data_IF_138605872264
#
_entry.id   IF_138605872264
#
_cell.length_a   1.000
_cell.length_b   1.000
_cell.length_c   1.000
_cell.angle_alpha   90.00
_cell.angle_beta   90.00
_cell.angle_gamma   90.00
#
_symmetry.space_group_name_H-M   'P 1'
#
loop_
_entity.id
_entity.type
_entity.pdbx_description
1 polymer ?
#
# COMPACT_ATOMS: atom_id res chain seq x y z
N UNK A 1 -26.91 8.06 8.04
CA UNK A 1 -27.92 7.33 6.83
C UNK A 1 -29.01 7.16 6.54
N UNK A 2 -29.72 6.95 5.46
CA UNK A 2 -31.19 6.44 5.36
C UNK A 2 -30.70 4.95 4.61
N UNK A 3 -31.24 4.32 4.57
CA UNK A 3 -31.44 3.01 4.29
C UNK A 3 -32.10 3.29 2.16
N UNK A 4 -31.73 2.72 1.41
CA UNK A 4 -31.97 2.86 0.13
C UNK A 4 -33.21 1.92 0.12
N UNK A 5 -33.72 1.20 0.80
CA UNK A 5 -34.77 0.15 0.59
C UNK A 5 -35.88 0.75 1.22
N UNK A 6 -35.89 0.93 2.27
CA UNK A 6 -36.77 1.44 3.11
C UNK A 6 -37.31 2.84 3.75
N UNK A 7 -35.98 3.88 3.36
CA UNK A 7 -35.79 4.91 3.92
C UNK A 7 -35.55 5.44 5.48
N UNK A 8 -35.71 4.55 6.11
CA UNK A 8 -35.12 4.77 7.51
C UNK A 8 -34.07 4.90 8.15
N UNK A 9 -34.13 5.44 8.83
CA UNK A 9 -32.65 6.17 9.32
C UNK A 9 -31.87 5.03 10.20
N UNK A 10 -30.80 5.04 9.66
CA UNK A 10 -29.41 4.24 10.13
C UNK A 10 -28.43 4.88 10.72
N UNK A 11 -28.25 4.11 11.99
CA UNK A 11 -26.92 4.32 13.32
C UNK A 11 -25.74 4.46 12.44
N UNK A 12 -24.64 5.08 12.41
CA UNK A 12 -23.33 4.74 11.85
C UNK A 12 -22.67 3.40 12.33
N UNK A 13 -22.30 2.68 11.42
CA UNK A 13 -21.72 1.30 11.50
C UNK A 13 -22.31 0.25 11.62
N UNK A 14 -23.49 0.11 11.20
CA UNK A 14 -24.74 -0.67 10.96
C UNK A 14 -24.65 -1.48 9.72
N UNK A 15 -23.96 -2.85 9.53
CA UNK A 15 -23.79 -3.64 8.45
C UNK A 15 -25.37 -4.14 8.06
N UNK A 16 -26.95 -4.11 8.39
CA UNK A 16 -28.19 -4.42 8.03
C UNK A 16 -28.69 -3.29 8.61
N UNK A 17 -29.95 -3.11 7.89
CA UNK A 17 -30.71 -1.91 8.30
C UNK A 17 -31.79 -2.78 9.24
N UNK A 18 -32.03 -2.26 10.45
CA UNK A 18 -33.20 -2.59 11.63
C UNK A 18 -34.33 -2.86 10.90
N UNK A 19 -34.64 -2.44 10.15
CA UNK A 19 -36.01 -2.07 9.99
C UNK A 19 -36.67 -2.99 8.56
N UNK A 20 -35.80 -3.42 7.54
CA UNK A 20 -36.01 -3.88 6.77
C UNK A 20 -35.03 -5.78 6.23
N UNK A 21 -33.76 -5.49 7.32
CA UNK A 21 -32.89 -6.33 7.33
C UNK A 21 -32.08 -6.13 5.74
N UNK A 22 -32.44 -4.60 5.07
CA UNK A 22 -31.50 -4.82 3.82
C UNK A 22 -29.95 -4.91 4.53
N UNK A 23 -28.81 -5.53 3.97
CA UNK A 23 -27.49 -5.31 4.14
C UNK A 23 -27.49 -4.05 3.53
N UNK A 24 -26.51 -2.79 4.30
CA UNK A 24 -26.05 -1.62 4.18
C UNK A 24 -24.78 -2.25 4.19
N UNK A 25 -24.27 -2.05 2.95
CA UNK A 25 -22.79 -1.45 2.39
C UNK A 25 -22.23 -0.11 2.91
N UNK A 26 -22.00 -0.34 4.68
CA UNK A 26 -21.24 0.22 5.15
C UNK A 26 -19.69 0.33 4.60
N UNK A 27 -19.68 1.39 3.67
CA UNK A 27 -18.09 1.73 3.93
C UNK A 27 -17.56 2.08 4.74
N UNK A 28 -17.32 0.95 5.66
CA UNK A 28 -16.13 1.38 6.11
C UNK A 28 -14.66 1.22 5.21
N UNK A 29 -15.19 2.46 4.45
CA UNK A 29 -13.87 3.46 4.87
C UNK A 29 -12.72 2.94 5.30
N UNK A 30 -12.18 1.60 4.84
CA UNK A 30 -10.71 1.44 4.43
C UNK A 30 -9.94 2.70 3.55
N UNK A 31 -10.69 3.55 3.34
CA UNK A 31 -10.41 4.70 2.67
C UNK A 31 -9.55 5.78 3.63
N UNK A 32 -9.74 5.72 5.17
CA UNK A 32 -9.15 6.26 6.21
C UNK A 32 -7.60 6.09 5.89
N UNK A 33 -7.47 4.16 5.38
CA UNK A 33 -6.06 3.89 5.42
C UNK A 33 -5.12 4.08 4.65
N UNK A 34 -5.96 4.82 3.09
CA UNK A 34 -5.22 5.18 2.06
C UNK A 34 -4.21 6.55 2.05
N UNK A 35 -4.24 6.58 3.29
CA UNK A 35 -3.13 7.71 3.47
C UNK A 35 -1.51 7.05 3.34
N UNK A 36 -0.46 7.88 2.65
CA UNK A 36 0.75 7.60 2.67
C UNK A 36 1.12 7.44 4.02
N UNK A 37 1.71 6.48 4.40
CA UNK A 37 2.02 5.52 5.59
C UNK A 37 3.72 5.45 5.36
N UNK A 38 4.61 6.56 5.27
CA UNK A 38 5.75 6.94 5.54
C UNK A 38 6.45 6.16 5.68
N UNK A 39 6.31 5.02 6.83
CA UNK A 39 6.91 4.07 7.38
C UNK A 39 7.14 2.95 6.23
N UNK A 40 6.64 2.78 5.40
CA UNK A 40 6.71 1.57 4.49
C UNK A 40 7.82 2.14 3.75
N UNK A 41 7.98 3.60 3.08
CA UNK A 41 8.18 3.76 1.94
C UNK A 41 10.43 3.68 3.01
N UNK A 42 10.23 4.06 4.24
CA UNK A 42 11.51 3.65 4.72
C UNK A 42 11.61 2.26 4.89
N UNK A 43 10.67 1.31 4.95
CA UNK A 43 11.25 -0.28 5.16
C UNK A 43 11.36 -0.91 3.54
N UNK A 44 11.26 -0.34 2.64
CA UNK A 44 11.05 -0.50 1.66
C UNK A 44 12.17 -0.04 1.00
N UNK A 45 12.84 0.75 1.65
CA UNK A 45 14.64 1.53 1.07
C UNK A 45 15.51 0.46 2.10
N UNK A 46 15.42 -0.34 3.28
CA UNK A 46 16.06 -1.25 3.89
C UNK A 46 16.26 -2.48 3.48
N UNK A 47 15.07 -3.04 2.93
CA UNK A 47 14.68 -4.09 2.32
C UNK A 47 14.29 -4.25 0.65
N UNK A 48 14.81 -3.93 -0.44
CA UNK A 48 14.63 -3.93 -1.35
C UNK A 48 13.43 -5.22 -1.96
N UNK A 49 13.68 -6.52 -1.90
CA UNK A 49 12.90 -7.59 -2.21
C UNK A 49 11.45 -6.99 -1.02
N UNK A 50 11.44 -7.06 -0.05
CA UNK A 50 10.15 -6.63 0.50
C UNK A 50 9.02 -5.65 0.18
N UNK A 51 9.64 -4.17 -0.68
CA UNK A 51 8.99 -3.20 -1.49
C UNK A 51 8.11 -4.34 -2.26
N UNK A 52 8.70 -5.43 -3.38
CA UNK A 52 8.25 -5.96 -4.64
C UNK A 52 7.05 -7.01 -3.79
N UNK A 53 7.30 -7.51 -2.81
CA UNK A 53 6.15 -8.72 -2.27
C UNK A 53 5.22 -7.61 -1.96
N UNK A 54 5.27 -6.59 -0.88
CA UNK A 54 3.90 -5.30 -0.91
C UNK A 54 3.71 -5.09 -1.85
N UNK A 55 4.06 -5.00 -3.15
CA UNK A 55 3.55 -3.87 -4.30
C UNK A 55 2.40 -4.95 -4.83
N UNK A 56 3.10 -6.29 -4.82
CA UNK A 56 1.94 -7.41 -5.31
C UNK A 56 1.12 -7.59 -4.06
N UNK A 57 0.85 -8.06 -3.28
CA UNK A 57 -0.09 -7.83 -2.04
C UNK A 57 -1.20 -7.05 -2.17
N UNK A 58 -0.74 -5.67 -2.32
CA UNK A 58 -1.70 -4.59 -2.46
C UNK A 58 -2.40 -4.14 -3.48
N UNK A 59 -1.83 -4.57 -4.83
CA UNK A 59 -2.41 -4.17 -5.81
C UNK A 59 -3.86 -4.49 -5.94
N UNK A 60 -4.43 -5.58 -5.86
CA UNK A 60 -5.80 -5.65 -5.57
C UNK A 60 -6.46 -4.84 -4.89
N UNK A 61 -6.00 -4.38 -4.14
CA UNK A 61 -7.03 -3.72 -2.34
C UNK A 61 -6.71 -2.26 -2.63
N UNK A 62 -5.84 -1.39 -3.02
CA UNK A 62 -4.91 -0.06 -2.50
C UNK A 62 -4.36 0.31 -3.91
N UNK A 63 -5.25 0.94 -4.48
CA UNK A 63 -4.18 1.20 -5.83
C UNK A 63 -3.06 2.55 -5.94
N UNK A 64 -3.74 3.51 -4.82
CA UNK A 64 -2.93 4.27 -4.32
C UNK A 64 -1.60 4.07 -3.68
N UNK A 65 -1.52 3.38 -2.48
CA UNK A 65 -0.50 2.99 -1.57
C UNK A 65 0.06 1.87 -2.70
N UNK A 66 0.00 0.65 -3.55
CA UNK A 66 1.23 0.18 -4.45
C UNK A 66 1.68 1.22 -5.42
N UNK A 67 1.32 2.09 -5.63
CA UNK A 67 1.80 2.96 -6.65
C UNK A 67 3.20 4.33 -5.95
N UNK A 68 2.88 4.51 -4.44
CA UNK A 68 4.27 4.87 -3.32
C UNK A 68 5.24 3.79 -3.60
N UNK A 69 4.70 2.31 -3.13
CA UNK A 69 5.75 1.80 -2.32
C UNK A 69 6.60 0.81 -3.74
N UNK A 70 5.98 0.48 -4.94
CA UNK A 70 6.40 0.34 -5.99
C UNK A 70 7.73 1.51 -6.22
N UNK A 71 7.69 2.42 -6.23
CA UNK A 71 8.19 4.00 -6.82
C UNK A 71 9.48 3.75 -5.41
N UNK A 72 9.34 3.21 -4.11
CA UNK A 72 9.83 3.18 -2.99
C UNK A 72 11.39 1.84 -3.46
N UNK A 73 10.53 0.93 -3.89
CA UNK A 73 11.15 -0.53 -3.65
C UNK A 73 12.50 0.13 -4.94
N UNK A 74 11.77 1.07 -6.19
CA UNK A 74 12.87 0.59 -7.45
C UNK A 74 13.85 1.94 -7.04
N UNK A 75 13.69 2.98 -6.33
CA UNK A 75 14.70 4.05 -6.17
C UNK A 75 15.96 3.50 -5.02
N UNK A 76 15.24 2.02 -4.37
CA UNK A 76 15.98 1.81 -3.27
C UNK A 76 16.98 1.07 -4.21
N UNK A 77 16.46 0.09 -4.86
CA UNK A 77 17.47 -0.81 -6.03
C UNK A 77 18.43 -0.10 -6.90
N UNK A 78 18.35 1.11 -7.21
CA UNK A 78 18.85 1.51 -7.98
C UNK A 78 19.79 2.40 -7.33
N UNK A 79 19.49 2.83 -5.94
CA UNK A 79 20.75 3.81 -5.02
C UNK A 79 21.56 2.72 -4.50
N UNK A 80 21.06 0.78 -4.04
CA UNK A 80 22.02 0.11 -3.89
C UNK A 80 23.13 -0.29 -4.81
N UNK A 81 22.41 -0.22 -6.23
CA UNK A 81 23.53 -0.24 -7.77
C UNK A 81 23.95 0.44 -7.45
N UNK A 82 24.07 1.63 -7.49
CA UNK A 82 24.76 2.59 -7.88
C UNK A 82 26.28 2.99 -6.57
N UNK A 83 25.70 2.46 -5.51
CA UNK A 83 26.70 2.42 -4.59
C UNK A 83 27.66 0.89 -4.83
N UNK A 84 26.91 -0.08 -4.89
CA UNK A 84 27.44 -1.32 -4.61
C UNK A 84 28.72 -1.45 -6.72
N UNK A 85 28.17 -1.20 -7.64
CA UNK A 85 28.47 -1.55 -8.51
C UNK A 85 29.91 -0.82 -8.55
N UNK A 86 30.11 0.61 -8.85
CA UNK A 86 31.35 1.14 -8.78
C UNK A 86 32.19 0.98 -7.47
N UNK A 87 31.78 0.18 -6.33
CA UNK A 87 33.18 -0.41 -5.68
C UNK A 87 33.28 -1.61 -5.72
N UNK A 88 32.37 -2.42 -6.51
CA UNK A 88 33.13 -3.62 -6.88
C UNK A 88 33.60 -3.55 -8.38
N UNK A 89 33.93 -2.65 -9.19
CA UNK A 89 34.25 -2.18 -10.54
C UNK A 89 35.39 -1.42 -9.71
N UNK A 90 35.82 -0.57 -9.10
CA UNK A 90 37.24 -0.66 -8.61
C UNK A 90 38.05 -1.36 -7.66
N UNK A 91 37.66 -2.52 -7.13
CA UNK A 91 38.01 -3.59 -6.28
C UNK A 91 38.30 -4.56 -7.35
N UNK A 92 37.37 -4.80 -8.93
CA UNK A 92 37.83 -6.07 -10.11
C UNK A 92 38.94 -5.11 -10.52
N UNK A 93 39.02 -3.92 -10.74
CA UNK A 93 40.12 -3.38 -11.97
C UNK A 93 41.44 -3.21 -10.59
N UNK A 94 41.13 -2.94 -9.62
CA UNK A 94 42.53 -3.15 -8.64
C UNK A 94 43.10 -4.53 -8.32
N UNK A 95 42.29 -5.64 -8.77
CA UNK A 95 42.76 -7.10 -8.96
C UNK A 95 42.93 -7.64 -10.20
N UNK A 96 42.98 -6.86 -11.39
CA UNK A 96 42.92 -7.23 -12.34
C UNK A 96 43.53 -6.44 -13.32
#
# INVERSE_FOLDING_TARGET
MKCSDCGGKIPAGAKYCSYCGAEIKSVFEEKSMDAPSAGFALLSYLIPPAGFVFFLVWKKKYPLKAKYSGIGALIGLIAMALLLVPSMYRLWKLFF
#
